data_IF_607868772818
#
_entry.id   IF_607868772818
#
_cell.length_a   1.000
_cell.length_b   1.000
_cell.length_c   1.000
_cell.angle_alpha   90.00
_cell.angle_beta   90.00
_cell.angle_gamma   90.00
#
_symmetry.space_group_name_H-M   'P 1'
#
loop_
_entity.id
_entity.type
_entity.pdbx_description
1 polymer ?
#
# COMPACT_ATOMS: atom_id res chain seq x y z
N UNK A 1 -18.09 3.53 -15.40
CA UNK A 1 -18.20 4.62 -14.70
C UNK A 1 -16.93 4.73 -13.12
N UNK A 2 -16.15 5.46 -13.53
CA UNK A 2 -15.45 5.41 -12.34
C UNK A 2 -15.11 6.29 -11.39
N UNK A 3 -16.13 6.80 -10.76
CA UNK A 3 -16.63 8.13 -10.14
C UNK A 3 -16.46 8.39 -8.57
N UNK A 4 -14.94 7.41 -8.50
CA UNK A 4 -14.93 7.02 -6.48
C UNK A 4 -13.66 7.22 -6.69
N UNK A 5 -12.49 7.40 -7.28
CA UNK A 5 -11.05 8.19 -6.52
C UNK A 5 -11.40 8.96 -5.16
N UNK A 6 -12.45 8.74 -4.30
CA UNK A 6 -12.49 9.24 -2.67
C UNK A 6 -10.87 8.02 -2.29
N UNK A 7 -9.76 9.23 -2.60
CA UNK A 7 -8.57 8.16 -1.95
C UNK A 7 -8.74 8.39 -0.27
N UNK A 8 -8.80 7.46 0.21
CA UNK A 8 -9.23 7.48 1.50
C UNK A 8 -7.72 8.31 2.42
N UNK A 9 -7.75 9.13 3.37
CA UNK A 9 -6.43 9.30 3.70
C UNK A 9 -5.73 8.69 4.43
N UNK A 10 -6.07 7.68 4.90
CA UNK A 10 -5.82 6.84 5.70
C UNK A 10 -4.86 6.39 4.44
N UNK A 11 -4.87 5.39 3.42
CA UNK A 11 -4.39 4.88 2.57
C UNK A 11 -3.22 6.03 2.09
N UNK A 12 -3.36 7.37 1.57
CA UNK A 12 -2.73 8.13 1.57
C UNK A 12 -1.33 8.20 2.72
N UNK A 13 -1.26 8.29 3.81
CA UNK A 13 -0.70 8.55 4.93
C UNK A 13 0.39 7.11 5.04
N UNK A 14 -0.31 5.99 4.97
CA UNK A 14 -0.10 4.87 4.65
C UNK A 14 1.71 4.89 3.31
N UNK A 15 1.16 5.18 2.46
CA UNK A 15 2.19 4.85 0.97
C UNK A 15 2.79 5.51 1.01
N UNK A 16 2.51 7.59 1.75
CA UNK A 16 3.32 8.20 1.88
C UNK A 16 4.65 7.80 3.07
N UNK A 17 4.30 7.15 4.03
CA UNK A 17 5.37 6.62 5.03
C UNK A 17 5.84 5.48 4.72
N UNK A 18 5.24 4.46 3.57
CA UNK A 18 6.03 3.36 3.37
C UNK A 18 7.04 4.28 1.94
N UNK A 19 6.69 4.98 1.33
CA UNK A 19 7.79 5.60 -0.10
C UNK A 19 8.66 6.35 0.33
N UNK A 20 8.77 7.23 1.63
CA UNK A 20 9.51 7.52 2.47
C UNK A 20 10.38 6.91 2.45
N UNK A 21 10.06 5.53 3.68
CA UNK A 21 11.29 4.67 4.12
C UNK A 21 11.50 4.16 3.54
N UNK A 22 10.82 3.57 1.61
CA UNK A 22 11.62 1.99 1.12
C UNK A 22 11.62 2.60 -0.47
N UNK A 23 10.93 3.57 -0.82
CA UNK A 23 11.38 3.72 -2.04
C UNK A 23 12.79 3.88 -2.89
N UNK A 24 13.06 4.31 -1.95
CA UNK A 24 15.30 4.29 -2.17
C UNK A 24 15.14 2.98 -2.19
N UNK A 25 14.91 2.38 -1.69
CA UNK A 25 15.96 0.88 -1.42
C UNK A 25 14.88 -0.21 -2.05
N UNK A 26 14.07 -0.18 -2.69
CA UNK A 26 12.87 -0.67 -4.18
C UNK A 26 13.89 -1.07 -5.19
N UNK A 27 14.22 -2.18 -5.60
CA UNK A 27 14.65 -2.43 -6.89
C UNK A 27 13.80 -2.27 -8.35
N UNK A 28 14.31 -1.88 -9.50
CA UNK A 28 13.73 -1.95 -10.65
C UNK A 28 12.19 -2.47 -10.90
N UNK A 29 12.15 -3.65 -10.42
CA UNK A 29 10.88 -5.05 -10.54
C UNK A 29 9.84 -4.56 -9.47
N UNK A 30 10.17 -3.84 -8.35
CA UNK A 30 8.97 -3.72 -7.17
C UNK A 30 8.94 -2.38 -7.46
N UNK A 31 9.37 -1.48 -7.86
CA UNK A 31 9.33 -0.05 -8.38
C UNK A 31 8.36 -0.31 -9.28
N UNK A 32 8.52 -1.08 -10.56
CA UNK A 32 7.31 -1.68 -11.50
C UNK A 32 5.89 -1.73 -11.10
N UNK A 33 6.79 -3.14 -9.82
CA UNK A 33 5.01 -3.39 -9.09
C UNK A 33 4.40 -2.50 -8.09
N UNK A 34 5.25 -1.63 -7.76
CA UNK A 34 4.12 -0.68 -6.93
C UNK A 34 3.91 0.40 -7.40
N UNK A 35 4.27 1.10 -8.98
CA UNK A 35 3.57 1.95 -9.81
C UNK A 35 1.99 0.79 -9.98
N UNK A 36 2.44 -0.42 -10.44
CA UNK A 36 1.18 -0.65 -10.90
C UNK A 36 0.04 -1.31 -9.47
N UNK A 37 0.87 -1.55 -8.64
CA UNK A 37 -0.09 -1.24 -6.79
C UNK A 37 -0.93 0.57 -6.66
N UNK A 38 -0.27 1.36 -7.41
CA UNK A 38 -0.59 2.78 -7.55
C UNK A 38 -1.72 3.02 -8.35
N UNK A 39 -2.03 2.01 -9.44
CA UNK A 39 -3.23 2.32 -10.16
C UNK A 39 -4.85 1.36 -9.96
N UNK A 40 -4.09 0.39 -8.73
CA UNK A 40 -5.59 -0.06 -8.18
C UNK A 40 -6.20 0.96 -7.74
N UNK A 41 -7.47 0.31 -6.73
CA UNK A 41 -8.22 1.42 -6.15
C UNK A 41 -7.98 1.23 -4.63
N UNK A 42 -7.91 2.96 -3.95
CA UNK A 42 -7.40 2.57 -2.10
C UNK A 42 -8.22 1.61 -1.39
N UNK A 43 -9.46 1.66 -2.17
CA UNK A 43 -10.51 0.89 -0.86
C UNK A 43 -9.90 -0.96 -1.40
N UNK A 44 -9.52 -1.31 -2.33
CA UNK A 44 -9.00 -2.29 -2.41
C UNK A 44 -7.50 -2.53 -1.52
N UNK A 45 -6.13 -1.63 -1.83
CA UNK A 45 -5.96 -1.45 -1.16
C UNK A 45 -5.46 -1.60 0.13
N UNK A 46 -6.71 -0.50 0.57
CA UNK A 46 -7.11 -0.37 2.00
C UNK A 46 -7.25 -2.12 2.69
N UNK A 47 -8.19 -2.80 1.82
CA UNK A 47 -8.87 -4.01 2.20
C UNK A 47 -7.74 -4.99 2.21
N UNK A 48 -6.70 -4.96 1.54
CA UNK A 48 -5.18 -5.70 1.46
C UNK A 48 -4.01 -5.86 2.55
N UNK A 49 -4.02 -4.35 3.05
CA UNK A 49 -3.77 -4.08 3.95
C UNK A 49 -3.72 -4.08 5.27
N UNK A 50 -4.98 -4.19 5.55
CA UNK A 50 -5.97 -3.94 6.84
C UNK A 50 -5.93 -5.90 6.80
N UNK A 51 -5.87 -6.81 5.26
CA UNK A 51 -6.06 -8.65 5.71
C UNK A 51 -7.57 -8.41 5.82
N UNK A 52 -8.18 -7.63 5.17
CA UNK A 52 -10.10 -8.23 4.83
C UNK A 52 -10.60 -8.61 3.87
N UNK A 53 -9.44 -8.88 3.09
CA UNK A 53 -9.01 -9.83 1.52
C UNK A 53 -7.88 -10.01 0.75
N UNK A 54 -7.95 -11.45 0.51
CA UNK A 54 -6.40 -11.71 -0.10
C UNK A 54 -5.68 -11.20 -0.76
N UNK A 55 -4.62 -10.51 -0.78
CA UNK A 55 -3.90 -9.75 -1.56
C UNK A 55 -3.51 -10.63 -3.17
N UNK A 56 -3.48 -10.21 -4.27
CA UNK A 56 -3.39 -10.88 -5.49
C UNK A 56 -1.69 -11.00 -5.55
N UNK A 57 -1.24 -12.66 -6.34
CA UNK A 57 0.02 -12.78 -6.22
C UNK A 57 1.36 -11.99 -6.57
N UNK A 58 1.25 -10.67 -7.33
CA UNK A 58 2.18 -9.53 -7.96
C UNK A 58 2.82 -8.72 -6.48
N UNK A 59 1.03 -8.45 -5.63
CA UNK A 59 1.40 -7.39 -4.53
C UNK A 59 1.40 -7.73 -3.51
N UNK A 60 1.25 -9.66 -3.01
CA UNK A 60 1.85 -10.00 -1.91
C UNK A 60 2.88 -9.59 -0.85
N UNK A 61 4.66 -9.66 -1.74
CA UNK A 61 5.17 -9.33 -0.37
C UNK A 61 5.17 -7.90 -0.61
N UNK A 62 4.74 -6.87 -1.80
CA UNK A 62 4.91 -5.93 -1.32
C UNK A 62 3.94 -5.07 -0.05
N UNK A 63 2.80 -5.48 -0.26
CA UNK A 63 1.80 -5.65 0.68
C UNK A 63 2.03 -5.58 2.40
N UNK A 64 2.46 -6.78 2.41
CA UNK A 64 3.35 -7.19 3.63
C UNK A 64 3.91 -6.33 4.02
N UNK A 65 5.28 -5.72 3.33
CA UNK A 65 5.69 -4.97 4.25
C UNK A 65 5.14 -3.36 4.02
N UNK A 66 4.44 -3.19 3.01
CA UNK A 66 3.13 -1.88 4.07
C UNK A 66 3.03 -2.11 4.61
N UNK A 67 1.77 -3.44 5.37
CA UNK A 67 1.28 -3.73 6.61
C UNK A 67 2.29 -3.73 7.40
N UNK A 68 3.54 -4.31 7.61
CA UNK A 68 4.85 -4.28 8.55
C UNK A 68 5.20 -3.00 9.03
N UNK A 69 4.94 -1.84 8.00
CA UNK A 69 5.41 -0.48 8.30
C UNK A 69 3.69 0.35 8.89
N UNK A 70 2.49 0.16 8.34
CA UNK A 70 2.11 1.03 8.59
C UNK A 70 1.25 0.27 10.37
N UNK A 71 1.98 -0.95 11.24
CA UNK A 71 1.51 -1.54 12.02
C UNK A 71 2.30 -0.09 13.28
N UNK A 72 3.17 0.40 12.61
CA UNK A 72 4.10 1.04 13.61
C UNK A 72 3.66 2.68 13.67
N UNK A 73 2.70 2.94 12.81
CA UNK A 73 2.00 4.28 12.60
C UNK A 73 0.36 4.51 13.85
N UNK A 74 0.21 3.23 13.89
CA UNK A 74 -1.34 2.75 14.88
C UNK A 74 -0.62 2.87 16.18
N UNK A 75 -0.07 2.57 16.66
CA UNK A 75 0.69 1.94 18.23
C UNK A 75 0.95 3.48 18.91
N UNK A 76 0.20 3.86 19.84
CA UNK A 76 0.23 5.11 20.49
C UNK A 76 1.02 4.19 21.68
N UNK A 77 2.78 5.29 22.14
CA UNK A 77 3.34 4.41 23.12
C UNK A 77 2.42 4.37 24.57
#
# INVERSE_FOLDING_TARGET
MRSMRRGIKEMDLILDSFARAHLADLSEADLDLYEALLAENDHDLYQWVSGQVDTPAPYGPLIARITEQARGLTRPA
#
